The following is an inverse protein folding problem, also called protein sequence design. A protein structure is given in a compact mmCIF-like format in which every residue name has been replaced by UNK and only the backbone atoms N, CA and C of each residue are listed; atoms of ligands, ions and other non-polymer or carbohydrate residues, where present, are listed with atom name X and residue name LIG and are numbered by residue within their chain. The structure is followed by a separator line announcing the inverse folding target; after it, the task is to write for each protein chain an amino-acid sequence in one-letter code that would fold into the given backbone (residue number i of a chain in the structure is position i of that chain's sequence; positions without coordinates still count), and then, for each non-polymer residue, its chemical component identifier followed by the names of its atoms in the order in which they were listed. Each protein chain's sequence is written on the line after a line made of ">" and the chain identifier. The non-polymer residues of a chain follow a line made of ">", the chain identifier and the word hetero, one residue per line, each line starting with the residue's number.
data_IF_593626891430
#
_entry.id   IF_593626891430
#
_cell.length_a   1.000
_cell.length_b   1.000
_cell.length_c   1.000
_cell.angle_alpha   90.00
_cell.angle_beta   90.00
_cell.angle_gamma   90.00
#
_symmetry.space_group_name_H-M   'P 1'
#
loop_
_entity.id
_entity.type
_entity.pdbx_description
1 polymer ?
#
# COMPACT_ATOMS: atom_id res chain seq x y z
N UNK A 1 18.38 2.34 -13.47
CA UNK A 1 19.24 1.09 -11.95
C UNK A 1 18.00 0.72 -11.67
N UNK A 2 17.33 -0.59 -11.85
CA UNK A 2 16.55 -1.47 -10.53
C UNK A 2 16.76 -1.23 -9.07
N UNK A 3 16.09 -0.44 -8.60
CA UNK A 3 16.26 -0.52 -7.30
C UNK A 3 15.98 -2.12 -6.29
N UNK A 4 17.05 -2.47 -6.17
CA UNK A 4 16.67 -3.70 -5.48
C UNK A 4 15.67 -3.83 -4.50
N UNK A 5 14.66 -4.68 -4.41
CA UNK A 5 13.98 -4.52 -3.02
C UNK A 5 14.01 -4.55 -1.76
N UNK A 6 15.43 -4.85 -1.69
CA UNK A 6 16.01 -4.36 -0.16
C UNK A 6 16.12 -3.44 0.00
N UNK A 7 16.84 -2.34 -0.95
CA UNK A 7 16.64 -0.69 -1.14
C UNK A 7 15.45 -0.32 -0.44
N UNK A 8 14.12 -1.02 -1.42
CA UNK A 8 12.75 -0.47 -1.09
C UNK A 8 12.20 -0.08 0.24
N UNK A 9 12.71 -1.20 1.37
CA UNK A 9 12.20 -1.40 2.43
C UNK A 9 13.00 -0.70 3.42
N UNK A 10 14.46 -0.79 3.35
CA UNK A 10 15.41 0.10 3.98
C UNK A 10 15.22 1.67 3.99
N UNK A 11 14.53 2.37 2.34
CA UNK A 11 14.16 2.93 2.59
C UNK A 11 13.19 3.61 3.37
N UNK A 12 12.07 3.00 3.24
CA UNK A 12 10.67 3.13 4.77
C UNK A 12 11.06 3.20 5.67
N UNK A 13 11.90 2.29 6.35
CA UNK A 13 12.85 1.99 7.58
C UNK A 13 13.17 3.47 8.03
N UNK A 14 14.56 3.90 7.52
CA UNK A 14 15.04 4.70 7.88
C UNK A 14 14.68 6.09 7.53
N UNK A 15 13.42 6.20 6.22
CA UNK A 15 12.99 7.16 6.80
C UNK A 15 11.60 7.52 7.99
N UNK A 16 11.00 6.87 8.38
CA UNK A 16 10.36 6.93 9.50
C UNK A 16 11.43 6.89 10.87
N UNK A 17 12.38 6.39 11.08
CA UNK A 17 13.62 6.04 11.59
C UNK A 17 13.89 7.69 11.59
N UNK A 18 14.11 8.45 10.57
CA UNK A 18 15.06 9.88 11.09
C UNK A 18 13.78 11.16 11.71
N UNK A 19 12.41 10.60 11.29
CA UNK A 19 11.33 11.47 11.09
C UNK A 19 11.15 11.09 13.19
N UNK A 20 11.24 10.14 13.93
CA UNK A 20 10.77 10.25 15.33
C UNK A 20 11.58 8.59 15.79
N UNK A 21 11.81 8.97 17.15
CA UNK A 21 12.49 7.93 17.72
C UNK A 21 11.27 6.58 17.82
N UNK A 22 9.93 7.38 18.32
CA UNK A 22 8.99 6.43 18.39
C UNK A 22 8.68 5.44 17.41
N UNK A 23 8.97 6.24 15.91
CA UNK A 23 8.89 4.90 15.04
C UNK A 23 9.86 4.01 15.11
N UNK A 24 11.57 4.57 15.54
CA UNK A 24 12.46 3.76 15.35
C UNK A 24 12.21 2.72 16.48
N UNK A 25 11.67 2.99 17.00
CA UNK A 25 11.40 1.71 17.98
C UNK A 25 10.27 1.09 18.18
N UNK A 26 9.47 1.37 16.79
CA UNK A 26 8.54 0.32 16.37
C UNK A 26 9.16 -0.73 15.68
N UNK A 27 10.12 -0.33 14.86
CA UNK A 27 10.57 -1.13 14.19
C UNK A 27 10.95 -2.41 14.22
N UNK A 28 10.60 -3.97 13.72
CA UNK A 28 10.82 -5.03 13.72
C UNK A 28 12.09 -5.35 13.80
N UNK A 29 12.99 -6.10 14.82
CA UNK A 29 14.28 -6.35 14.04
C UNK A 29 14.53 -6.87 12.76
N UNK A 30 15.55 -6.88 11.75
CA UNK A 30 15.76 -7.27 10.47
C UNK A 30 15.35 -8.56 9.93
N UNK A 31 15.71 -9.55 10.77
CA UNK A 31 15.63 -10.65 10.98
C UNK A 31 14.17 -10.95 10.99
N UNK A 32 13.02 -10.03 11.31
CA UNK A 32 11.23 -10.15 11.71
C UNK A 32 11.29 -9.99 10.22
N UNK A 33 11.83 -9.02 9.92
CA UNK A 33 10.61 -8.03 9.09
C UNK A 33 10.28 -9.35 8.02
N UNK A 34 9.34 -8.76 6.98
CA UNK A 34 8.54 -9.58 5.84
C UNK A 34 8.83 -9.12 4.48
N UNK A 35 9.73 -8.66 3.98
CA UNK A 35 10.37 -8.14 2.72
C UNK A 35 9.39 -8.74 1.63
N UNK A 36 7.90 -8.92 1.81
CA UNK A 36 7.82 -9.40 0.30
C UNK A 36 6.54 -7.98 -0.33
N UNK A 37 6.41 -7.90 -1.55
CA UNK A 37 5.84 -7.17 -1.91
C UNK A 37 4.41 -7.29 -2.72
N UNK A 38 3.24 -6.59 -2.11
CA UNK A 38 1.94 -7.27 -2.39
C UNK A 38 1.44 -6.64 -3.52
N UNK A 39 1.45 -5.13 -3.86
CA UNK A 39 0.60 -5.07 -5.10
C UNK A 39 1.40 -3.82 -5.77
N UNK A 40 2.96 -3.75 -5.50
CA UNK A 40 3.67 -2.93 -5.89
C UNK A 40 4.10 -3.99 -7.45
N UNK A 41 4.10 -5.37 -7.37
CA UNK A 41 4.43 -5.87 -8.36
C UNK A 41 3.06 -5.79 -9.60
N UNK A 42 2.09 -5.14 -9.15
CA UNK A 42 0.82 -4.53 -10.46
C UNK A 42 1.60 -4.07 -11.14
N UNK A 43 1.81 -2.87 -10.80
CA UNK A 43 2.28 -1.57 -11.38
C UNK A 43 3.84 -1.16 -11.98
N UNK A 44 4.12 0.17 -12.45
CA UNK A 44 5.15 0.50 -12.95
C UNK A 44 6.39 0.20 -11.27
N UNK A 45 7.53 -0.04 -11.82
CA UNK A 45 9.03 0.05 -10.59
C UNK A 45 8.91 0.93 -9.88
N UNK A 46 8.73 2.24 -10.53
CA UNK A 46 8.74 3.64 -10.28
C UNK A 46 7.94 3.71 -9.07
N UNK A 47 6.73 3.11 -9.17
CA UNK A 47 5.59 3.41 -8.18
C UNK A 47 5.80 2.60 -6.80
N UNK A 48 6.68 1.58 -6.85
CA UNK A 48 7.32 0.27 -5.93
C UNK A 48 6.94 1.49 -4.62
N UNK A 49 8.07 2.03 -4.33
CA UNK A 49 8.34 2.71 -2.79
C UNK A 49 7.22 3.36 -2.36
N UNK A 50 6.14 4.41 -3.08
CA UNK A 50 5.15 4.74 -2.73
C UNK A 50 3.57 4.13 -2.62
N UNK A 51 3.50 3.16 -3.30
CA UNK A 51 2.72 1.59 -3.31
C UNK A 51 2.87 1.23 -1.59
N UNK A 52 4.41 0.36 -1.44
CA UNK A 52 4.65 -0.39 -0.56
C UNK A 52 4.90 1.00 0.74
N UNK A 53 4.78 1.72 0.60
CA UNK A 53 4.84 2.70 1.91
C UNK A 53 3.38 3.24 2.40
N UNK A 54 2.34 2.92 1.58
CA UNK A 54 0.92 3.21 1.42
C UNK A 54 0.27 2.41 2.64
N UNK A 55 0.88 1.24 1.94
CA UNK A 55 0.42 0.01 2.04
C UNK A 55 0.86 -0.56 3.77
N UNK A 56 2.01 -0.22 3.56
CA UNK A 56 2.15 -0.16 5.34
C UNK A 56 1.65 0.36 6.31
N UNK A 57 1.48 1.57 5.67
CA UNK A 57 0.05 2.73 6.45
C UNK A 57 -1.05 2.01 6.92
N UNK A 58 -1.50 1.18 5.79
CA UNK A 58 -3.06 0.29 5.80
C UNK A 58 -2.50 -0.76 6.46
N UNK A 59 -2.07 -1.23 6.28
CA UNK A 59 -1.79 -2.80 7.16
C UNK A 59 -1.38 -2.12 8.93
N UNK A 60 -0.97 -0.98 8.91
CA UNK A 60 -1.01 -0.81 10.51
C UNK A 60 -2.43 0.10 11.03
N UNK A 61 -3.24 0.26 10.07
CA UNK A 61 -4.76 0.24 10.92
C UNK A 61 -5.53 -1.27 10.57
N UNK A 62 -5.43 -1.90 9.33
CA UNK A 62 -6.60 -3.38 9.11
C UNK A 62 -5.59 -4.19 9.10
N UNK A 63 -4.25 -4.39 9.67
CA UNK A 63 -3.93 -5.64 9.16
C UNK A 63 -2.59 -6.28 10.28
N UNK A 64 -1.55 -6.98 9.65
CA UNK A 64 -0.46 -7.38 10.07
C UNK A 64 0.66 -6.87 9.33
N UNK A 65 1.04 -5.52 9.82
CA UNK A 65 2.59 -4.91 9.47
C UNK A 65 3.67 -5.58 8.97
N UNK A 66 4.36 -5.30 7.79
CA UNK A 66 5.57 -5.95 7.43
C UNK A 66 7.04 -5.69 8.05
N UNK A 67 6.79 -4.21 8.76
CA UNK A 67 8.42 -3.52 9.02
C UNK A 67 8.42 -3.08 10.40
N UNK A 68 7.06 -2.70 11.09
CA UNK A 68 6.69 -2.33 12.57
C UNK A 68 6.04 -3.37 13.38
N UNK A 69 6.78 -3.30 14.44
CA UNK A 69 5.53 -3.75 15.65
C UNK A 69 5.55 -3.23 16.62
N UNK A 70 4.00 -1.72 16.34
CA UNK A 70 4.29 -0.61 17.76
C UNK A 70 3.39 -1.59 18.86
N UNK A 71 3.82 -0.67 19.66
CA UNK A 71 3.60 -1.39 21.23
C UNK A 71 1.87 -1.64 21.33
N UNK A 72 1.47 -0.39 21.21
CA UNK A 72 0.07 -0.47 21.09
C UNK A 72 -0.44 0.08 20.11
N UNK A 73 -2.23 0.02 19.88
CA UNK A 73 -3.28 0.02 18.80
C UNK A 73 -3.16 2.04 18.61
N UNK A 74 -2.82 2.68 19.40
CA UNK A 74 -2.46 4.35 19.39
C UNK A 74 -1.42 4.69 18.29
N UNK A 75 -0.27 4.10 18.98
CA UNK A 75 1.17 4.16 18.44
C UNK A 75 0.83 3.42 17.18
N UNK A 76 0.02 2.55 16.61
CA UNK A 76 -0.11 1.83 15.22
C UNK A 76 -0.70 2.79 14.33
N UNK A 77 -2.03 3.07 14.48
CA UNK A 77 -2.88 4.09 14.62
C UNK A 77 -1.90 5.52 13.56
N UNK A 78 -1.56 6.10 14.55
CA UNK A 78 -0.85 7.32 14.52
C UNK A 78 0.75 7.07 13.24
N UNK A 79 1.47 6.17 13.33
CA UNK A 79 2.41 5.38 12.36
C UNK A 79 1.65 5.39 10.88
N UNK A 80 0.50 4.40 10.68
CA UNK A 80 0.13 4.35 9.76
C UNK A 80 -0.68 5.66 8.93
N UNK A 81 -1.17 7.02 9.77
CA UNK A 81 -1.66 8.02 9.44
C UNK A 81 -0.12 8.64 8.68
N UNK A 82 1.21 8.80 9.53
CA UNK A 82 2.34 9.56 8.85
C UNK A 82 2.64 8.64 7.78
N UNK A 83 2.95 6.76 7.51
CA UNK A 83 3.26 6.74 6.33
C UNK A 83 2.47 7.55 4.67
N UNK A 84 1.36 7.18 5.09
CA UNK A 84 -0.19 7.90 4.10
C UNK A 84 0.78 8.87 3.72
N UNK A 85 1.56 9.76 4.46
CA UNK A 85 1.44 11.25 3.63
C UNK A 85 2.81 11.11 2.75
N UNK A 86 4.34 10.61 3.18
CA UNK A 86 5.25 10.23 2.37
C UNK A 86 4.57 9.06 0.97
N UNK A 87 3.82 8.38 1.41
CA UNK A 87 3.64 7.65 0.07
C UNK A 87 3.17 8.27 -0.61
N UNK A 88 2.13 8.92 -0.28
CA UNK A 88 1.28 9.92 -1.59
C UNK A 88 2.16 10.61 -2.23
N UNK A 89 3.22 11.24 -1.81
CA UNK A 89 4.31 12.13 -2.10
C UNK A 89 5.33 11.58 -2.98
N UNK A 90 5.57 10.59 -2.67
CA UNK A 90 6.38 9.52 -4.09
C UNK A 90 5.50 9.35 -4.72
N UNK A 91 4.13 9.15 -4.69
CA UNK A 91 2.95 8.79 -5.93
C UNK A 91 2.40 10.50 -6.76
N UNK A 92 2.89 11.15 -6.12
CA UNK A 92 2.89 12.64 -6.74
C UNK A 92 3.92 13.20 -7.87
N UNK A 93 4.00 12.36 -8.89
CA UNK A 93 4.96 12.95 -10.20
C UNK A 93 4.54 14.77 -10.16
N UNK A 94 5.41 15.73 -10.05
CA UNK A 94 4.77 16.61 -10.21
C UNK A 94 3.49 17.40 -11.58
N UNK A 95 3.04 16.30 -12.28
CA UNK A 95 2.38 16.42 -13.23
C UNK A 95 0.86 15.82 -13.05
N UNK A 96 0.63 14.77 -11.85
CA UNK A 96 -0.20 13.76 -11.95
C UNK A 96 -1.04 13.99 -10.35
N UNK A 97 -1.45 15.17 -10.10
CA UNK A 97 -2.19 15.54 -9.19
C UNK A 97 -3.63 14.61 -9.05
N UNK A 98 -4.32 14.17 -10.42
CA UNK A 98 -5.28 12.65 -10.36
C UNK A 98 -4.56 11.93 -9.62
N UNK A 99 -3.53 11.79 -9.75
CA UNK A 99 -2.91 10.07 -8.81
C UNK A 99 -2.84 9.71 -7.35
N UNK A 100 -2.55 11.59 -7.14
CA UNK A 100 -3.00 11.70 -5.49
C UNK A 100 -4.09 11.87 -5.33
N UNK A 101 -5.03 12.46 -6.13
CA UNK A 101 -6.67 12.31 -5.74
C UNK A 101 -7.24 11.01 -5.45
N UNK A 102 -6.95 9.67 -6.65
CA UNK A 102 -6.99 8.79 -7.21
C UNK A 102 -7.07 7.88 -5.46
N UNK A 103 -5.50 7.96 -4.95
CA UNK A 103 -4.73 7.42 -4.21
C UNK A 103 -5.80 7.34 -2.66
N UNK A 104 -5.75 9.05 -2.70
CA UNK A 104 -6.72 9.44 -1.57
C UNK A 104 -8.19 8.85 -1.18
N UNK A 105 -8.65 8.61 -2.69
CA UNK A 105 -9.80 7.82 -2.69
C UNK A 105 -9.51 6.57 -2.41
N UNK A 106 -9.02 6.17 -2.87
CA UNK A 106 -8.84 4.60 -2.45
C UNK A 106 -8.63 4.02 -1.08
N UNK A 107 -7.71 5.41 -0.32
CA UNK A 107 -7.54 4.96 1.05
C UNK A 107 -8.88 5.53 1.92
N UNK A 108 -9.14 6.14 1.64
CA UNK A 108 -10.96 6.40 1.77
C UNK A 108 -11.63 5.21 1.73
N UNK A 109 -11.73 4.59 0.24
CA UNK A 109 -13.01 3.53 0.00
C UNK A 109 -12.27 2.03 0.76
N UNK A 110 -11.16 2.30 1.01
CA UNK A 110 -10.50 1.04 1.73
C UNK A 110 -11.12 0.90 3.28
N UNK A 111 -11.03 2.32 3.55
CA UNK A 111 -11.45 2.41 5.09
C UNK A 111 -12.81 2.08 5.23
N UNK A 112 -13.85 2.48 4.12
CA UNK A 112 -15.10 2.31 3.91
C UNK A 112 -15.75 0.70 4.06
N UNK A 113 -14.84 0.20 3.59
CA UNK A 113 -15.34 -1.39 3.19
C UNK A 113 -15.33 -1.75 4.61
N UNK A 114 -13.77 -1.59 5.17
CA UNK A 114 -13.58 -2.09 6.56
C UNK A 114 -14.86 -1.80 7.68
N UNK A 115 -15.04 -0.42 7.03
CA UNK A 115 -15.97 0.05 8.59
C UNK A 115 -17.64 -0.59 8.76
N UNK A 116 -17.47 -0.81 7.19
CA UNK A 116 -19.20 -1.71 6.75
C UNK A 116 -18.92 -3.37 6.78
N UNK A 117 -17.89 -3.28 6.89
CA UNK A 117 -17.17 -5.13 7.34
C UNK A 117 -17.88 -6.10 6.17
N UNK A 118 -17.25 -4.97 4.22
CA UNK A 118 -17.62 -5.65 3.68
C UNK A 118 -16.38 -6.38 3.19
N UNK A 119 -16.09 -6.88 1.97
CA UNK A 119 -15.28 -7.56 1.45
C UNK A 119 -14.77 -6.77 -0.08
N UNK A 120 -13.58 -6.83 0.01
CA UNK A 120 -13.56 -6.13 -1.70
C UNK A 120 -12.01 -4.88 -1.47
N UNK A 121 -11.57 -4.43 -0.57
CA UNK A 121 -10.28 -3.77 -0.25
C UNK A 121 -9.13 -4.12 -0.95
N UNK A 122 -8.92 -5.96 -1.05
CA UNK A 122 -8.07 -6.11 -1.95
C UNK A 122 -8.09 -5.89 -3.42
N UNK A 123 -9.54 -5.85 -3.87
CA UNK A 123 -9.52 -5.69 -5.54
C UNK A 123 -9.26 -3.87 -5.87
N UNK A 124 -9.94 -3.22 -4.99
CA UNK A 124 -9.32 -1.75 -4.80
C UNK A 124 -7.68 -1.49 -4.65
N UNK A 125 -7.58 -2.27 -3.89
CA UNK A 125 -5.90 -2.07 -3.84
C UNK A 125 -4.85 -2.90 -5.31
N UNK A 126 -5.46 -3.94 -5.48
CA UNK A 126 -4.78 -4.50 -6.93
C UNK A 126 -5.14 -3.24 -8.24
N UNK A 127 -6.86 -2.71 -8.20
CA UNK A 127 -7.01 -2.01 -9.33
C UNK A 127 -6.56 -0.61 -9.71
N UNK A 128 -5.55 -0.19 -8.23
CA UNK A 128 -5.01 0.96 -8.03
C UNK A 128 -3.53 0.95 -8.13
N UNK A 129 -3.06 -0.25 -7.87
CA UNK A 129 -1.96 -0.01 -8.01
C UNK A 129 -1.39 -0.46 -9.82
N UNK A 130 -2.60 -1.93 -10.15
CA UNK A 130 -2.19 -1.47 -12.04
C UNK A 130 -2.77 -0.86 -12.58
N UNK A 131 -3.49 0.45 -12.73
CA UNK A 131 -3.81 1.08 -13.16
C UNK A 131 -3.01 2.29 -12.38
N UNK A 132 -2.13 2.71 -12.06
CA UNK A 132 -1.42 3.58 -11.49
C UNK A 132 -0.90 4.29 -12.73
N UNK A 133 -0.64 5.98 -13.08
CA UNK A 133 -0.23 6.27 -14.27
C UNK A 133 -0.92 6.19 -15.57
N UNK A 134 -2.30 5.20 -15.61
CA UNK A 134 -3.09 5.45 -16.68
C UNK A 134 -4.35 6.59 -16.26
N UNK A 135 -3.93 7.55 -15.47
CA UNK A 135 -5.18 8.78 -15.54
C UNK A 135 -6.17 8.58 -14.38
N UNK A 136 -7.30 8.75 -14.22
CA UNK A 136 -8.00 9.05 -12.83
C UNK A 136 -8.53 7.43 -13.53
N UNK A 137 -8.99 6.57 -12.20
CA UNK A 137 -9.56 5.50 -12.40
C UNK A 137 -11.31 5.45 -12.41
N UNK A 138 -11.23 5.40 -13.89
CA UNK A 138 -12.77 5.43 -14.74
C UNK A 138 -13.27 4.42 -14.63
N UNK A 139 -14.69 4.49 -14.55
CA UNK A 139 -15.89 3.13 -14.39
C UNK A 139 -16.36 2.98 -13.00
N UNK A 140 -16.69 2.02 -12.96
CA UNK A 140 -17.50 1.25 -11.54
C UNK A 140 -16.32 1.39 -10.49
N UNK A 141 -16.99 1.41 -8.82
CA UNK A 141 -15.97 1.77 -8.18
C UNK A 141 -16.57 0.38 -7.26
N UNK A 142 -17.13 -0.59 -7.76
CA UNK A 142 -17.62 -1.81 -6.96
C UNK A 142 -16.44 -3.11 -7.25
N UNK A 143 -16.21 -3.58 -6.51
CA UNK A 143 -15.30 -4.96 -6.08
C UNK A 143 -14.73 -5.42 -7.09
N UNK A 144 -15.67 -5.63 -7.97
CA UNK A 144 -16.01 -6.87 -8.59
C UNK A 144 -15.46 -6.55 -9.91
N UNK A 145 -15.07 -5.33 -10.24
CA UNK A 145 -15.44 -4.21 -11.53
C UNK A 145 -13.98 -3.74 -11.61
N UNK A 146 -13.27 -3.58 -10.58
CA UNK A 146 -11.77 -2.99 -10.40
C UNK A 146 -11.40 -4.45 -10.21
N UNK A 147 -11.31 -5.27 -9.50
CA UNK A 147 -10.82 -6.57 -10.16
C UNK A 147 -10.21 -7.52 -11.61
N UNK A 148 -11.56 -7.03 -12.18
CA UNK A 148 -11.81 -7.34 -13.74
C UNK A 148 -10.47 -6.45 -14.28
N UNK A 149 -10.52 -4.96 -13.64
CA UNK A 149 -10.12 -3.65 -14.64
C UNK A 149 -8.18 -3.90 -14.35
N UNK A 150 -7.93 -4.66 -12.59
CA UNK A 150 -6.82 -5.41 -12.63
C UNK A 150 -6.43 -6.15 -13.33
N UNK A 151 -7.13 -7.29 -12.81
CA UNK A 151 -6.55 -8.60 -14.10
C UNK A 151 -6.76 -8.45 -15.42
N UNK A 152 -7.21 -7.33 -16.36
CA UNK A 152 -6.40 -6.58 -17.87
C UNK A 152 -5.31 -6.09 -17.66
N UNK A 153 -5.47 -5.09 -16.66
CA UNK A 153 -4.17 -4.76 -16.87
C UNK A 153 -2.57 -5.25 -16.54
N UNK A 154 -3.04 -6.02 -15.40
CA UNK A 154 -1.67 -6.93 -14.62
C UNK A 154 -1.65 -8.04 -14.87
N UNK A 155 -2.81 -8.60 -15.40
CA UNK A 155 -2.61 -10.55 -15.91
C UNK A 155 -3.13 -10.90 -14.49
N UNK A 156 -3.85 -11.84 -14.79
CA UNK A 156 -4.75 -12.78 -13.82
C UNK A 156 -3.81 -13.65 -12.82
N UNK A 157 -2.72 -14.22 -13.04
CA UNK A 157 -2.09 -15.07 -12.12
C UNK A 157 -1.66 -14.00 -11.40
N UNK A 158 -0.76 -12.65 -11.32
CA UNK A 158 0.06 -11.65 -10.67
C UNK A 158 -1.06 -10.85 -9.80
N UNK A 159 -2.31 -10.44 -10.46
CA UNK A 159 -3.62 -10.12 -9.26
C UNK A 159 -3.75 -11.43 -8.11
N UNK A 160 -4.26 -12.69 -8.86
CA UNK A 160 -4.61 -13.88 -8.20
C UNK A 160 -2.85 -13.62 -6.66
N UNK A 161 -1.65 -14.05 -6.67
CA UNK A 161 -0.86 -13.89 -6.14
C UNK A 161 -1.21 -12.41 -4.98
N UNK A 162 -1.32 -11.61 -5.70
CA UNK A 162 -1.28 -10.17 -4.68
C UNK A 162 -2.70 -10.52 -3.36
N UNK A 163 -3.43 -10.45 -4.41
CA UNK A 163 -4.55 -10.74 -3.52
C UNK A 163 -4.97 -12.07 -2.57
N UNK A 164 -3.78 -13.26 -2.39
CA UNK A 164 -3.60 -14.10 -1.85
C UNK A 164 -2.76 -13.66 -0.54
N UNK A 165 -1.72 -12.88 -0.98
CA UNK A 165 -0.73 -12.49 -0.01
C UNK A 165 -1.79 -10.92 1.39
N UNK A 166 -2.22 -10.83 0.87
CA UNK A 166 -3.18 -9.61 1.28
C UNK A 166 -4.06 -10.19 2.10
N UNK A 167 -5.17 -11.04 2.16
CA UNK A 167 -5.95 -12.48 2.48
C UNK A 167 -4.91 -12.78 3.64
N UNK A 168 -3.65 -12.89 3.68
CA UNK A 168 -2.93 -13.39 4.90
C UNK A 168 -2.64 -12.24 5.41
N UNK A 169 -2.18 -11.14 5.13
CA UNK A 169 -2.39 -10.06 6.30
C UNK A 169 -3.40 -9.18 7.08
N UNK A 170 -4.45 -9.61 5.89
CA UNK A 170 -6.17 -9.07 6.94
C UNK A 170 -6.95 -9.49 7.24
N UNK A 171 -6.76 -10.77 7.34
CA UNK A 171 -7.29 -11.68 7.69
C UNK A 171 -9.08 -12.10 6.69
#
# INVERSE_FOLDING_TARGET
>A
MATSSVDLWDAIAEEASAESMLWAEALRPTTERELEPVFSPLGEERWALGLETIYEGYLLHYGRPRLFAPPDRDTALRLGDYLYAPGLVRIAAPDEVDAVADRAGLISLCAQLRADGTPGDGAVWAASAALLGCGPLAGSREPAALEASARAAAGVEAVERALSLHRLRVG
#
